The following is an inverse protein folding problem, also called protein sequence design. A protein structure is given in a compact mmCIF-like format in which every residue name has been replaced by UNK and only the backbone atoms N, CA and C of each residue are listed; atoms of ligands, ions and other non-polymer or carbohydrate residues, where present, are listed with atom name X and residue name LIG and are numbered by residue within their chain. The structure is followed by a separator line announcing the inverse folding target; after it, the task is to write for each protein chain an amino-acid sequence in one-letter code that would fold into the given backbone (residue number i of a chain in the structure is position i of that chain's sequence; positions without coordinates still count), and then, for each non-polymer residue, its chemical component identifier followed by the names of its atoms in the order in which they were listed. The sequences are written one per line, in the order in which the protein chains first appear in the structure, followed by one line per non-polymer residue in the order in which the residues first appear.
data_IF_253505772329
#
_entry.id   IF_253505772329
#
_cell.length_a   1.000
_cell.length_b   1.000
_cell.length_c   1.000
_cell.angle_alpha   90.00
_cell.angle_beta   90.00
_cell.angle_gamma   90.00
#
_symmetry.space_group_name_H-M   'P 1'
#
loop_
_entity.id
_entity.type
_entity.pdbx_description
1 polymer ?
#
# COMPACT_ATOMS: atom_id res chain seq x y z
N UNK A 1 15.04 1.01 -2.90
CA UNK A 1 15.62 -1.05 -2.59
C UNK A 1 14.67 -1.65 -1.90
N UNK A 2 14.08 -1.61 -0.65
CA UNK A 2 13.36 -2.10 0.14
C UNK A 2 11.81 -2.36 -0.56
N UNK A 3 11.60 -1.66 -1.25
CA UNK A 3 10.02 -1.97 -1.86
C UNK A 3 10.00 -2.96 -2.93
N UNK A 4 11.30 -2.74 -3.57
CA UNK A 4 11.04 -3.50 -5.06
C UNK A 4 11.95 -5.20 -4.41
N UNK A 5 12.50 -5.34 -3.49
CA UNK A 5 12.54 -7.12 -3.01
C UNK A 5 11.29 -7.39 -2.30
N UNK A 6 10.56 -6.54 -1.62
CA UNK A 6 9.48 -7.26 -0.99
C UNK A 6 8.63 -7.51 -2.29
N UNK A 7 8.33 -6.67 -3.60
CA UNK A 7 7.12 -7.41 -4.74
C UNK A 7 7.87 -8.45 -5.06
N UNK A 8 9.21 -8.64 -5.23
CA UNK A 8 10.39 -9.75 -5.95
C UNK A 8 9.70 -10.69 -5.19
N UNK A 9 10.42 -10.74 -3.84
CA UNK A 9 10.06 -12.01 -3.03
C UNK A 9 8.44 -12.38 -3.07
N UNK A 10 7.27 -11.54 -3.33
CA UNK A 10 5.75 -11.05 -2.69
C UNK A 10 5.51 -12.34 -3.90
N UNK A 11 5.72 -11.77 -5.21
CA UNK A 11 5.44 -12.25 -6.73
C UNK A 11 6.36 -13.04 -7.18
N UNK A 12 6.74 -13.75 -6.64
CA UNK A 12 8.21 -14.89 -7.23
C UNK A 12 8.99 -14.37 -8.47
N UNK A 13 9.19 -12.94 -8.70
CA UNK A 13 9.37 -12.28 -9.81
C UNK A 13 11.04 -11.92 -9.93
N UNK A 14 11.23 -11.56 -11.05
CA UNK A 14 12.66 -10.94 -11.12
C UNK A 14 12.97 -9.44 -10.79
N UNK A 15 13.79 -8.97 -10.48
CA UNK A 15 13.99 -7.08 -10.16
C UNK A 15 13.60 -6.62 -11.35
N UNK A 16 14.08 -7.57 -13.00
CA UNK A 16 14.13 -6.75 -14.04
C UNK A 16 12.13 -6.64 -14.46
N UNK A 17 12.12 -7.57 -13.97
CA UNK A 17 10.01 -7.55 -14.47
C UNK A 17 9.26 -6.75 -13.58
N UNK A 18 9.91 -6.75 -12.14
CA UNK A 18 9.07 -5.97 -11.38
C UNK A 18 9.52 -4.07 -11.94
N UNK A 19 10.43 -4.06 -12.29
CA UNK A 19 10.92 -2.47 -12.55
C UNK A 19 10.04 -2.18 -13.64
N UNK A 20 9.65 -3.09 -14.50
CA UNK A 20 8.75 -3.29 -15.96
C UNK A 20 7.19 -2.90 -15.55
N UNK A 21 6.92 -3.54 -14.37
CA UNK A 21 5.51 -3.46 -13.92
C UNK A 21 4.37 -2.16 -13.99
N UNK A 22 3.54 -2.40 -14.52
CA UNK A 22 2.24 -1.24 -14.36
C UNK A 22 2.50 -0.41 -12.83
N UNK A 23 2.98 0.91 -12.61
CA UNK A 23 2.52 1.68 -11.35
C UNK A 23 1.64 0.89 -10.44
N UNK A 24 0.69 1.30 -10.80
CA UNK A 24 -0.77 0.67 -9.84
C UNK A 24 -0.57 -0.54 -10.06
N UNK A 25 0.04 -1.73 -10.56
CA UNK A 25 0.35 -3.27 -10.07
C UNK A 25 1.67 -3.09 -9.00
N UNK A 26 2.27 -2.34 -9.33
CA UNK A 26 3.52 -2.29 -8.34
C UNK A 26 2.96 -1.91 -6.63
N UNK A 27 2.28 -1.09 -6.77
CA UNK A 27 1.63 -0.60 -5.40
C UNK A 27 0.69 -1.26 -5.31
N UNK A 28 -0.19 -1.83 -5.99
CA UNK A 28 -0.87 -3.30 -5.28
C UNK A 28 0.01 -4.30 -4.69
N UNK A 29 0.49 -5.10 -5.24
CA UNK A 29 1.38 -6.01 -4.82
C UNK A 29 2.44 -5.64 -3.94
N UNK A 30 2.75 -4.56 -3.47
CA UNK A 30 3.70 -3.88 -2.75
C UNK A 30 2.99 -3.81 -1.31
N UNK A 31 1.60 -2.92 -1.45
CA UNK A 31 0.80 -2.84 -0.39
C UNK A 31 0.44 -4.06 0.12
N UNK A 32 -0.07 -5.40 -0.66
CA UNK A 32 -0.49 -6.92 -0.22
C UNK A 32 0.40 -7.05 0.38
N UNK A 33 1.91 -7.70 -0.20
CA UNK A 33 3.34 -7.98 0.55
C UNK A 33 3.75 -7.24 1.93
N UNK A 34 3.27 -6.07 1.90
CA UNK A 34 3.85 -5.75 3.19
C UNK A 34 2.93 -5.93 4.50
N UNK A 35 1.36 -5.98 4.03
CA UNK A 35 0.26 -6.40 4.44
C UNK A 35 0.70 -8.12 5.62
N UNK A 36 0.80 -8.86 4.51
CA UNK A 36 1.45 -10.07 4.92
C UNK A 36 2.34 -10.61 5.64
N UNK A 37 3.49 -9.68 5.41
CA UNK A 37 5.05 -9.16 6.67
C UNK A 37 4.30 -8.93 7.46
N UNK A 38 3.60 -7.95 7.79
CA UNK A 38 3.33 -7.75 9.19
C UNK A 38 2.26 -8.74 9.77
N UNK A 39 1.16 -9.28 9.24
CA UNK A 39 0.30 -10.28 9.44
C UNK A 39 0.54 -11.57 10.66
N UNK A 40 2.65 -11.70 9.95
CA UNK A 40 3.34 -12.76 10.79
C UNK A 40 3.68 -12.73 12.16
N UNK A 41 3.78 -11.26 12.65
CA UNK A 41 4.13 -10.99 14.07
C UNK A 41 2.67 -10.44 14.50
N UNK A 42 2.75 -10.30 16.06
CA UNK A 42 2.02 -9.68 17.04
C UNK A 42 2.02 -8.81 16.84
N UNK A 43 3.25 -7.75 17.06
CA UNK A 43 3.89 -6.62 17.05
C UNK A 43 3.06 -5.75 15.30
N UNK A 44 3.19 -6.72 14.27
CA UNK A 44 2.85 -5.99 13.04
C UNK A 44 1.40 -6.33 12.69
N UNK A 45 0.29 -7.16 13.64
CA UNK A 45 -1.41 -7.43 13.84
C UNK A 45 -1.52 -5.68 14.38
N UNK A 46 -1.14 -5.64 15.52
CA UNK A 46 -1.56 -4.46 15.96
C UNK A 46 -1.30 -3.09 15.57
N UNK A 47 0.06 -3.09 15.05
CA UNK A 47 0.30 -1.83 14.09
C UNK A 47 -0.79 -2.05 12.64
N UNK A 48 -1.14 -3.25 12.25
CA UNK A 48 -1.73 -2.92 11.15
C UNK A 48 -3.70 -3.23 11.72
N UNK A 49 -4.31 -3.23 12.80
CA UNK A 49 -5.07 -2.41 13.14
C UNK A 49 -5.48 -1.14 13.58
N UNK A 50 -4.18 -0.53 13.96
CA UNK A 50 -4.11 1.23 13.87
C UNK A 50 -3.94 1.49 12.66
N UNK A 51 -3.15 1.16 11.64
CA UNK A 51 -2.98 1.89 10.28
C UNK A 51 -4.49 1.60 8.97
N UNK A 52 -5.44 2.77 9.34
CA UNK A 52 -6.68 2.57 9.08
C UNK A 52 -6.74 3.76 7.47
N UNK A 53 -5.55 3.14 7.14
CA UNK A 53 -5.50 3.71 5.77
C UNK A 53 -5.20 2.63 4.95
N UNK A 54 -5.01 1.68 5.53
CA UNK A 54 -4.74 0.50 4.85
C UNK A 54 -5.77 -0.20 4.83
N UNK A 55 -6.90 0.19 5.67
CA UNK A 55 -8.42 -0.72 5.52
C UNK A 55 -9.50 -0.37 4.95
N UNK A 56 -9.12 1.28 4.36
CA UNK A 56 -9.93 2.27 3.75
C UNK A 56 -9.97 1.87 2.06
N UNK A 57 -11.37 1.89 1.49
CA UNK A 57 -10.74 1.53 -0.20
C UNK A 57 -11.46 2.82 -0.61
N UNK A 58 -12.24 3.70 0.06
CA UNK A 58 -12.81 4.97 -0.23
C UNK A 58 -12.49 6.07 0.10
N UNK A 59 -12.33 7.57 -1.04
CA UNK A 59 -11.72 8.65 -0.73
C UNK A 59 -12.60 9.19 0.36
N UNK A 60 -11.63 9.70 1.48
CA UNK A 60 -12.48 10.56 2.78
C UNK A 60 -12.83 12.00 2.45
N UNK A 61 -14.27 11.75 1.36
CA UNK A 61 -14.26 13.25 1.14
C UNK A 61 -14.72 14.51 2.10
N UNK A 62 -15.23 14.02 3.14
CA UNK A 62 -15.10 15.05 4.42
C UNK A 62 -14.03 15.66 4.50
N UNK A 63 -12.85 15.24 4.48
CA UNK A 63 -11.76 15.66 4.51
C UNK A 63 -10.94 16.54 3.51
N UNK A 64 -11.26 15.61 2.26
CA UNK A 64 -11.16 16.42 1.01
C UNK A 64 -11.60 17.97 0.92
N UNK A 65 -13.14 18.32 1.21
CA UNK A 65 -13.69 19.16 1.57
C UNK A 65 -13.12 20.24 2.54
N UNK A 66 -12.78 19.87 3.66
CA UNK A 66 -11.74 20.52 4.20
C UNK A 66 -10.71 20.85 4.16
N UNK A 67 -9.80 20.54 3.41
CA UNK A 67 -8.73 21.24 2.60
C UNK A 67 -8.60 22.12 1.86
N UNK A 68 -7.91 23.33 2.52
CA UNK A 68 -7.97 24.64 2.12
C UNK A 68 -7.48 25.19 0.49
N UNK A 69 -8.65 25.24 -0.25
CA UNK A 69 -8.92 25.83 -1.65
C UNK A 69 -9.57 24.50 -2.64
N UNK A 70 -10.02 23.78 -1.37
CA UNK A 70 -11.43 22.80 -2.58
C UNK A 70 -12.26 23.61 -2.84
N UNK A 71 -12.51 23.46 -4.09
CA UNK A 71 -13.49 24.01 -4.95
C UNK A 71 -14.91 23.00 -5.63
N UNK A 72 -15.66 22.28 -4.89
CA UNK A 72 -16.83 21.63 -5.64
C UNK A 72 -17.18 21.66 -6.87
N UNK A 73 -16.42 21.33 -8.10
CA UNK A 73 -17.00 21.10 -9.22
C UNK A 73 -18.85 21.03 -9.25
#
# INVERSE_FOLDING_TARGET
MYRIRMVVKYTNSTQEQVLKMPCDLFQANFKYAFIEDKMSTEEGREYLKKAERLKVTELDYKKIRKIKGYKAE
#
